data_IF_072132369044
#
_entry.id   IF_072132369044
#
_cell.length_a   1.000
_cell.length_b   1.000
_cell.length_c   1.000
_cell.angle_alpha   90.00
_cell.angle_beta   90.00
_cell.angle_gamma   90.00
#
_symmetry.space_group_name_H-M   'P 1'
#
loop_
_entity.id
_entity.type
_entity.pdbx_description
1 polymer ?
#
# COMPACT_ATOMS: atom_id res chain seq x y z
N UNK A 1 10.87 -20.41 14.56
CA UNK A 1 11.74 -19.46 13.86
C UNK A 1 10.75 -19.51 12.35
N UNK A 2 11.42 -20.67 11.61
CA UNK A 2 11.08 -20.90 9.90
C UNK A 2 9.50 -20.32 9.85
N UNK A 3 8.53 -20.79 10.52
CA UNK A 3 6.91 -20.61 10.15
C UNK A 3 6.30 -19.19 10.11
N UNK A 4 6.96 -18.51 11.01
CA UNK A 4 7.01 -17.17 11.25
C UNK A 4 7.39 -16.14 10.03
N UNK A 5 8.57 -16.92 9.65
CA UNK A 5 9.48 -15.97 8.54
C UNK A 5 8.54 -16.16 7.44
N UNK A 6 8.01 -17.18 7.16
CA UNK A 6 7.31 -17.35 5.92
C UNK A 6 6.14 -16.84 6.05
N UNK A 7 5.01 -16.56 7.44
CA UNK A 7 4.28 -15.90 7.63
C UNK A 7 4.50 -14.42 7.30
N UNK A 8 5.68 -14.16 7.83
CA UNK A 8 6.42 -12.30 7.40
C UNK A 8 6.52 -11.99 5.98
N UNK A 9 7.38 -13.38 5.27
CA UNK A 9 7.52 -13.15 3.40
C UNK A 9 5.90 -13.10 2.81
N UNK A 10 5.17 -13.78 3.24
CA UNK A 10 3.93 -13.57 2.46
C UNK A 10 2.84 -12.19 3.11
N UNK A 11 3.18 -12.09 4.03
CA UNK A 11 3.08 -11.02 4.40
C UNK A 11 3.54 -9.29 3.75
N UNK A 12 4.72 -9.55 3.68
CA UNK A 12 5.71 -8.48 3.07
C UNK A 12 4.96 -8.55 1.32
N UNK A 13 4.77 -9.85 0.43
CA UNK A 13 3.93 -10.04 -0.84
C UNK A 13 2.95 -9.31 -0.65
N UNK A 14 1.76 -9.62 0.16
CA UNK A 14 0.79 -9.19 -0.04
C UNK A 14 0.37 -7.01 0.13
N UNK A 15 1.26 -7.11 1.43
CA UNK A 15 1.24 -5.83 1.65
C UNK A 15 2.25 -4.60 0.54
N UNK A 16 2.75 -5.61 -0.31
CA UNK A 16 3.53 -4.72 -1.35
C UNK A 16 2.67 -4.67 -2.62
N UNK A 17 1.41 -5.79 -2.85
CA UNK A 17 0.67 -5.92 -3.88
C UNK A 17 -0.32 -4.99 -3.68
N UNK A 18 -1.17 -4.90 -2.07
CA UNK A 18 -1.87 -3.76 -1.76
C UNK A 18 -1.78 -2.28 -2.23
N UNK A 19 0.14 -1.98 -1.52
CA UNK A 19 0.15 -0.97 -1.76
C UNK A 19 0.35 -0.16 -3.22
N UNK A 20 0.97 -1.08 -3.95
CA UNK A 20 0.81 -0.85 -5.39
C UNK A 20 -0.45 -0.62 -5.50
N UNK A 21 -1.70 -1.84 -5.89
CA UNK A 21 -2.57 -1.53 -6.06
C UNK A 21 -3.63 -0.42 -5.65
N UNK A 22 -3.56 -0.07 -4.60
CA UNK A 22 -4.21 1.67 -3.53
C UNK A 22 -3.89 2.26 -3.78
N UNK A 23 -2.40 2.54 -4.28
CA UNK A 23 -1.35 3.66 -4.69
C UNK A 23 -2.03 4.10 -6.24
N UNK A 24 -2.32 3.20 -6.75
CA UNK A 24 -2.49 3.47 -8.15
C UNK A 24 -4.43 3.44 -8.55
N UNK A 25 -4.71 3.18 -7.64
CA UNK A 25 -6.08 3.79 -7.21
C UNK A 25 -6.26 5.10 -7.13
N UNK A 26 -5.85 5.36 -5.66
CA UNK A 26 -5.65 6.92 -5.67
C UNK A 26 -5.41 7.36 -6.75
N UNK A 27 -4.06 7.30 -7.06
CA UNK A 27 -3.75 8.44 -8.42
C UNK A 27 -4.88 8.71 -9.58
N UNK A 28 -5.51 7.49 -10.05
CA UNK A 28 -6.96 7.22 -11.21
C UNK A 28 -8.04 8.26 -10.61
N UNK A 29 -8.49 7.90 -8.95
CA UNK A 29 -9.44 8.53 -8.91
C UNK A 29 -10.67 7.43 -9.00
N UNK A 30 -11.85 7.96 -8.42
CA UNK A 30 -13.14 7.39 -8.51
C UNK A 30 -13.63 7.56 -9.74
N UNK A 31 -14.73 6.38 -10.31
CA UNK A 31 -15.60 7.09 -11.43
C UNK A 31 -16.69 8.51 -10.92
N UNK A 32 -16.70 9.11 -11.61
CA UNK A 32 -17.96 10.15 -11.58
C UNK A 32 -18.42 10.92 -12.64
N UNK A 33 -19.43 11.38 -12.64
CA UNK A 33 -20.42 12.55 -13.52
C UNK A 33 -19.75 13.53 -13.39
N UNK A 34 -19.19 13.83 -14.45
CA UNK A 34 -18.86 15.52 -14.71
C UNK A 34 -19.89 15.75 -16.40
N UNK A 35 -20.28 16.59 -16.40
CA UNK A 35 -20.65 17.43 -18.00
C UNK A 35 -21.57 16.12 -18.95
N UNK A 36 -22.22 15.09 -18.27
CA UNK A 36 -22.52 14.57 -18.30
C UNK A 36 -22.30 13.23 -18.89
N UNK A 37 -20.99 13.59 -18.48
CA UNK A 37 -20.08 11.72 -19.13
C UNK A 37 -19.46 11.51 -17.72
N UNK A 38 -20.20 9.58 -17.48
CA UNK A 38 -19.19 9.26 -16.51
C UNK A 38 -17.67 8.68 -16.95
N UNK A 39 -16.74 9.20 -15.93
CA UNK A 39 -15.17 8.62 -16.85
C UNK A 39 -14.43 9.25 -14.85
N UNK A 40 -13.13 8.64 -15.01
CA UNK A 40 -11.76 8.76 -14.91
C UNK A 40 -11.54 10.16 -14.72
N UNK A 41 -11.78 11.25 -13.89
CA UNK A 41 -11.46 12.61 -14.72
C UNK A 41 -10.28 12.94 -14.03
N UNK A 42 -9.60 12.39 -12.93
CA UNK A 42 -8.68 12.56 -12.08
C UNK A 42 -7.51 11.57 -12.66
N UNK A 43 -7.32 11.17 -13.47
CA UNK A 43 -6.64 10.39 -14.45
C UNK A 43 -5.49 10.50 -14.51
N UNK A 44 -5.12 11.98 -15.23
CA UNK A 44 -4.84 12.56 -15.88
C UNK A 44 -3.96 14.13 -14.66
N UNK A 45 -4.53 14.15 -13.84
CA UNK A 45 -4.12 14.90 -12.90
C UNK A 45 -2.96 14.50 -11.75
N UNK A 46 -1.97 13.58 -11.85
CA UNK A 46 -1.27 12.66 -11.45
C UNK A 46 -1.75 12.55 -9.97
N UNK A 47 -2.67 13.12 -9.43
CA UNK A 47 -3.03 12.97 -8.03
C UNK A 47 -2.79 14.25 -7.23
N UNK A 48 -2.73 15.28 -8.09
CA UNK A 48 -2.74 17.01 -7.20
C UNK A 48 -4.31 16.89 -6.48
N UNK A 49 -5.22 16.29 -7.37
CA UNK A 49 -6.67 16.71 -6.85
C UNK A 49 -6.27 16.43 -5.26
N UNK A 50 -5.81 15.16 -4.73
CA UNK A 50 -5.66 14.73 -3.64
C UNK A 50 -4.62 15.85 -2.34
N UNK A 51 -4.03 17.16 -3.14
CA UNK A 51 -4.07 18.11 -1.97
C UNK A 51 -4.87 19.39 -2.59
N UNK A 52 -5.74 19.56 -3.60
CA UNK A 52 -6.71 20.29 -3.43
C UNK A 52 -8.08 19.79 -3.41
N UNK A 53 -8.84 19.80 -1.99
CA UNK A 53 -10.24 19.49 -1.88
C UNK A 53 -10.99 20.27 -2.01
N UNK A 54 -10.94 21.57 -3.06
CA UNK A 54 -11.95 22.46 -3.13
C UNK A 54 -12.57 22.20 -4.45
N UNK A 55 -11.17 21.66 -5.52
CA UNK A 55 -11.92 21.12 -6.72
C UNK A 55 -12.49 19.93 -7.15
N UNK A 56 -12.80 18.98 -6.05
CA UNK A 56 -13.87 18.03 -5.98
C UNK A 56 -15.33 18.01 -6.23
N UNK A 57 -16.14 18.79 -5.94
CA UNK A 57 -17.17 19.45 -6.15
C UNK A 57 -17.42 19.81 -8.01
N UNK A 58 -16.62 20.24 -8.23
CA UNK A 58 -16.35 20.85 -9.78
C UNK A 58 -16.05 19.79 -10.53
N UNK A 59 -15.11 18.90 -10.12
CA UNK A 59 -14.96 18.23 -11.20
C UNK A 59 -15.58 16.73 -10.93
N UNK A 60 -16.87 16.67 -10.37
CA UNK A 60 -17.11 15.30 -9.57
C UNK A 60 -18.64 15.06 -9.13
N UNK A 61 -19.29 16.01 -9.98
CA UNK A 61 -21.10 16.33 -9.65
C UNK A 61 -22.10 15.25 -8.98
N UNK A 62 -22.07 14.07 -9.39
CA UNK A 62 -22.70 12.81 -8.80
C UNK A 62 -21.32 11.45 -8.90
N UNK A 63 -21.58 10.31 -7.96
CA UNK A 63 -22.08 10.61 -6.98
C UNK A 63 -21.72 11.36 -5.24
N UNK A 64 -22.75 12.04 -4.92
CA UNK A 64 -21.97 13.07 -3.96
C UNK A 64 -21.11 12.41 -2.63
N UNK A 65 -19.84 13.16 -2.16
CA UNK A 65 -19.24 12.68 -1.69
C UNK A 65 -17.97 10.81 -2.13
N UNK A 66 -18.77 10.72 -3.18
CA UNK A 66 -17.67 9.42 -3.81
C UNK A 66 -15.97 9.98 -3.64
N UNK A 67 -15.47 11.01 -3.40
CA UNK A 67 -13.88 11.01 -3.85
C UNK A 67 -13.38 11.05 -2.40
N UNK A 68 -14.29 11.72 -1.44
CA UNK A 68 -13.80 11.54 0.42
C UNK A 68 -14.06 10.52 0.52
N UNK A 69 -14.89 9.03 -0.03
CA UNK A 69 -15.09 8.01 0.66
C UNK A 69 -13.72 7.09 -0.25
N UNK A 70 -13.35 7.85 -1.56
CA UNK A 70 -12.83 6.93 -1.79
C UNK A 70 -11.14 7.02 -1.95
N UNK A 71 -10.71 8.72 -1.66
CA UNK A 71 -9.39 8.40 -0.67
C UNK A 71 -9.31 8.32 0.90
N UNK A 72 -10.18 8.33 1.50
CA UNK A 72 -10.23 8.09 2.62
C UNK A 72 -9.96 6.65 2.94
N UNK A 73 -10.57 5.33 1.97
CA UNK A 73 -10.53 3.79 1.68
C UNK A 73 -9.16 3.87 1.70
N UNK A 74 -8.51 4.15 0.36
CA UNK A 74 -7.29 4.38 0.18
C UNK A 74 -6.68 4.61 0.37
N UNK A 75 -6.34 5.80 1.02
CA UNK A 75 -5.35 5.75 2.02
C UNK A 75 -5.27 5.33 3.34
N UNK A 76 -6.32 4.64 3.91
CA UNK A 76 -5.74 4.04 5.35
C UNK A 76 -5.84 2.54 4.77
N UNK A 77 -5.54 1.87 3.62
CA UNK A 77 -5.27 0.85 2.63
C UNK A 77 -3.74 1.03 2.78
N UNK A 78 -3.00 2.52 1.93
CA UNK A 78 -1.68 2.73 1.92
C UNK A 78 -1.35 2.69 3.07
N UNK A 79 -1.74 3.22 4.36
CA UNK A 79 -0.90 3.38 5.77
C UNK A 79 -0.73 2.14 6.33
N UNK A 80 -2.00 1.09 6.07
CA UNK A 80 -1.66 -0.52 6.87
C UNK A 80 -0.60 -0.93 5.68
N UNK A 81 -0.54 -1.11 4.99
CA UNK A 81 0.36 -1.52 4.01
C UNK A 81 1.63 -1.27 4.01
N UNK A 82 1.83 0.20 4.01
CA UNK A 82 3.35 1.06 4.46
C UNK A 82 3.46 0.30 6.22
N UNK A 83 2.64 0.21 6.91
CA UNK A 83 3.02 -0.72 8.20
C UNK A 83 3.60 -1.98 8.11
N UNK A 84 2.93 -2.84 7.50
CA UNK A 84 3.05 -4.06 7.47
C UNK A 84 4.08 -4.54 6.88
N UNK A 85 4.82 -3.84 5.48
CA UNK A 85 5.94 -3.76 5.02
C UNK A 85 7.03 -3.61 6.07
N UNK A 86 6.90 -2.32 6.89
CA UNK A 86 7.94 -2.06 7.81
C UNK A 86 8.34 -3.13 8.53
N UNK A 87 6.89 -3.83 9.33
CA UNK A 87 6.82 -4.45 10.70
C UNK A 87 6.94 -5.98 10.15
N UNK A 88 6.89 -6.41 8.75
CA UNK A 88 7.34 -8.10 8.33
C UNK A 88 8.92 -7.72 7.47
N UNK A 89 9.28 -6.60 7.33
CA UNK A 89 10.70 -6.19 6.70
C UNK A 89 11.41 -6.08 7.64
N UNK A 90 11.42 -6.07 8.75
CA UNK A 90 12.36 -5.73 10.22
C UNK A 90 12.29 -7.17 10.59
N UNK A 91 10.77 -8.22 10.44
CA UNK A 91 11.26 -9.59 11.26
C UNK A 91 12.00 -10.26 10.15
N UNK A 92 11.41 -10.10 8.70
CA UNK A 92 12.35 -10.68 7.34
C UNK A 92 13.98 -10.42 7.62
N UNK A 93 14.37 -9.37 7.86
CA UNK A 93 15.65 -8.86 8.06
C UNK A 93 16.48 -9.49 9.50
N UNK A 94 16.13 -9.41 10.27
CA UNK A 94 15.99 -9.71 11.55
C UNK A 94 16.66 -11.38 11.91
N UNK A 95 15.51 -12.28 10.73
CA UNK A 95 15.18 -14.01 10.43
C UNK A 95 16.77 -13.88 9.67
N UNK A 96 17.06 -13.27 8.90
CA UNK A 96 17.88 -13.14 7.82
C UNK A 96 19.90 -13.06 8.02
N UNK A 97 19.62 -11.77 9.23
CA UNK A 97 20.70 -12.13 9.70
C UNK A 97 21.08 -12.51 11.01
N UNK A 98 20.13 -13.61 11.19
CA UNK A 98 20.07 -14.93 12.39
C UNK A 98 20.69 -15.70 11.42
N UNK A 99 20.06 -15.94 10.44
CA UNK A 99 20.63 -17.07 9.46
C UNK A 99 22.09 -16.74 9.10
N UNK A 100 22.32 -15.76 8.77
CA UNK A 100 23.87 -15.55 8.35
C UNK A 100 25.12 -15.64 9.19
N UNK A 101 24.46 -14.95 10.24
CA UNK A 101 25.39 -14.90 11.57
C UNK A 101 25.35 -16.33 11.75
N UNK A 102 24.41 -16.85 11.85
CA UNK A 102 23.82 -18.06 12.89
C UNK A 102 25.30 -19.36 12.38
N UNK A 103 25.18 -19.42 11.24
CA UNK A 103 25.33 -20.33 10.39
C UNK A 103 26.79 -20.16 10.41
N UNK A 104 27.75 -19.33 10.82
CA UNK A 104 28.89 -19.16 11.15
C UNK A 104 29.00 -19.77 12.27
N UNK A 105 28.57 -19.53 13.06
CA UNK A 105 28.61 -20.11 14.81
C UNK A 105 28.89 -21.76 14.95
N UNK A 106 28.98 -22.34 13.69
CA UNK A 106 29.29 -24.14 13.76
C UNK A 106 30.46 -24.20 13.46
N UNK A 107 31.40 -23.84 14.02
CA UNK A 107 33.14 -23.27 14.05
C UNK A 107 33.63 -23.73 15.58
N UNK A 108 33.33 -24.89 16.54
CA UNK A 108 34.11 -25.32 17.92
C UNK A 108 33.75 -25.88 18.23
N UNK A 109 33.57 -27.63 17.90
CA UNK A 109 33.69 -28.25 19.09
C UNK A 109 33.60 -29.73 18.25
N UNK A 110 34.25 -30.93 18.57
CA UNK A 110 33.83 -32.08 18.20
C UNK A 110 32.95 -32.82 19.11
N UNK A 111 31.54 -33.63 19.33
CA UNK A 111 32.17 -35.26 20.30
C UNK A 111 32.06 -35.93 19.88
#
# INVERSE_FOLDING_TARGET
MLRSVFCSALGLLGAIYCLSASGTGLRKGPICLKDNAWGYHFKDTEGSYLLNSTEWDAMCQQPPHAILWHVTLFSLMVAASCLEVVLCGVQVVNAAIGVLCGDCRKKGTPQ
#
